data_IF_798835185002
#
_entry.id   IF_798835185002
#
_cell.length_a   1.000
_cell.length_b   1.000
_cell.length_c   1.000
_cell.angle_alpha   90.00
_cell.angle_beta   90.00
_cell.angle_gamma   90.00
#
_symmetry.space_group_name_H-M   'P 1'
#
loop_
_entity.id
_entity.type
_entity.pdbx_description
1 polymer ?
#
# COMPACT_ATOMS: atom_id res chain seq x y z
N UNK A 1 0.09 -23.89 -14.37
CA UNK A 1 0.49 -23.24 -15.31
C UNK A 1 0.69 -21.93 -14.00
N UNK A 2 1.95 -20.99 -14.18
CA UNK A 2 1.96 -19.95 -13.35
C UNK A 2 1.08 -18.85 -14.11
N UNK A 3 0.31 -17.79 -13.06
CA UNK A 3 -0.05 -16.93 -14.02
C UNK A 3 0.91 -16.00 -13.87
N UNK A 4 0.82 -15.22 -15.38
CA UNK A 4 0.99 -14.15 -16.24
C UNK A 4 0.46 -12.66 -15.43
N UNK A 5 1.34 -12.35 -14.09
CA UNK A 5 1.15 -11.52 -13.51
C UNK A 5 0.84 -10.40 -13.87
N UNK A 6 1.62 -9.52 -14.89
CA UNK A 6 1.16 -8.41 -15.51
C UNK A 6 -0.37 -8.20 -16.49
N UNK A 7 -0.33 -9.41 -17.39
CA UNK A 7 -1.82 -9.91 -18.16
C UNK A 7 -2.95 -10.00 -16.78
N UNK A 8 -2.81 -10.46 -15.61
CA UNK A 8 -3.80 -10.84 -14.18
C UNK A 8 -3.95 -9.48 -13.93
N UNK A 9 -2.92 -8.63 -13.88
CA UNK A 9 -3.77 -7.17 -13.25
C UNK A 9 -3.83 -6.25 -13.74
N UNK A 10 -3.28 -6.23 -15.33
CA UNK A 10 -4.41 -5.80 -16.52
C UNK A 10 -5.61 -5.70 -17.07
N UNK A 11 -5.98 -7.06 -16.55
CA UNK A 11 -7.26 -7.69 -16.52
C UNK A 11 -8.07 -7.28 -15.40
N UNK A 12 -7.69 -6.65 -13.83
CA UNK A 12 -8.31 -6.32 -13.28
C UNK A 12 -8.32 -4.60 -13.40
N UNK A 13 -7.50 -4.30 -13.56
CA UNK A 13 -7.18 -2.94 -13.89
C UNK A 13 -8.48 -2.48 -15.08
N UNK A 14 -9.05 -3.20 -15.80
CA UNK A 14 -9.60 -2.59 -17.12
C UNK A 14 -10.86 -3.36 -16.06
N UNK A 15 -11.18 -3.67 -15.52
CA UNK A 15 -12.50 -4.49 -15.00
C UNK A 15 -13.41 -5.81 -15.51
N UNK A 16 -12.26 -6.34 -16.43
CA UNK A 16 -12.31 -7.76 -16.87
C UNK A 16 -12.13 -9.04 -16.27
N UNK A 17 -11.53 -9.03 -15.06
CA UNK A 17 -11.55 -9.61 -13.85
C UNK A 17 -11.75 -9.02 -12.69
N UNK A 18 -12.50 -9.86 -11.85
CA UNK A 18 -13.43 -9.23 -10.89
C UNK A 18 -12.43 -9.95 -9.90
N UNK A 19 -12.10 -8.99 -8.70
CA UNK A 19 -11.38 -9.84 -7.44
C UNK A 19 -11.81 -8.96 -6.27
N UNK A 20 -12.38 -9.55 -5.37
CA UNK A 20 -12.50 -9.23 -3.78
C UNK A 20 -12.06 -10.12 -2.99
N UNK A 21 -11.26 -9.36 -1.96
CA UNK A 21 -10.22 -10.16 -0.98
C UNK A 21 -11.23 -9.89 0.22
N UNK A 22 -11.64 -10.92 1.04
CA UNK A 22 -12.45 -11.15 2.24
C UNK A 22 -11.34 -10.87 3.20
N UNK A 23 -11.84 -9.90 4.40
CA UNK A 23 -10.98 -9.71 5.42
C UNK A 23 -11.58 -10.05 6.64
N UNK A 24 -11.19 -11.14 7.09
CA UNK A 24 -11.19 -12.29 8.25
C UNK A 24 -10.90 -11.77 9.18
N UNK A 25 -11.39 -12.23 11.09
CA UNK A 25 -10.65 -11.64 11.98
C UNK A 25 -10.18 -12.91 12.60
N UNK A 26 -9.67 -12.89 13.77
CA UNK A 26 -8.92 -14.12 14.09
C UNK A 26 -10.03 -15.12 14.59
N UNK A 27 -11.44 -14.98 14.69
CA UNK A 27 -12.38 -15.74 14.68
C UNK A 27 -13.39 -16.15 13.56
N UNK A 28 -12.04 -15.82 11.94
CA UNK A 28 -12.98 -16.13 10.96
C UNK A 28 -14.13 -15.50 10.62
N UNK A 29 -14.37 -14.58 11.39
CA UNK A 29 -15.49 -13.99 11.24
C UNK A 29 -15.17 -12.70 10.03
N UNK A 30 -16.05 -12.38 9.07
CA UNK A 30 -16.08 -11.19 8.07
C UNK A 30 -16.43 -9.90 8.45
N UNK A 31 -15.11 -8.99 8.25
CA UNK A 31 -15.09 -7.71 9.01
C UNK A 31 -14.66 -6.62 7.80
N UNK A 32 -14.94 -7.17 6.71
CA UNK A 32 -14.85 -6.00 5.65
C UNK A 32 -14.00 -7.05 4.48
N UNK A 33 -13.93 -6.03 3.47
CA UNK A 33 -13.43 -6.03 1.72
C UNK A 33 -12.09 -5.47 1.59
N UNK A 34 -11.27 -6.05 0.73
CA UNK A 34 -10.20 -5.00 -0.74
C UNK A 34 -11.33 -5.38 -1.82
N UNK A 35 -11.13 -4.22 -2.33
CA UNK A 35 -11.47 -4.04 -3.48
C UNK A 35 -10.40 -3.35 -4.55
N UNK A 36 -10.10 -4.22 -5.68
CA UNK A 36 -9.00 -3.38 -6.27
C UNK A 36 -9.79 -2.29 -7.11
N UNK A 37 -8.65 -0.73 -7.25
CA UNK A 37 -8.93 0.26 -7.71
C UNK A 37 -8.87 -0.14 -9.29
N UNK A 38 -9.89 -0.01 -9.65
CA UNK A 38 -10.21 -0.29 -11.22
C UNK A 38 -10.22 1.44 -12.33
N UNK A 39 -10.31 1.12 -13.67
CA UNK A 39 -10.57 2.33 -14.44
C UNK A 39 -11.73 3.34 -13.96
N UNK A 40 -13.12 2.52 -13.64
CA UNK A 40 -13.99 3.21 -12.99
C UNK A 40 -13.83 4.40 -12.09
N UNK A 41 -12.97 4.21 -11.44
CA UNK A 41 -12.51 5.11 -10.22
C UNK A 41 -12.61 6.53 -10.73
N UNK A 42 -12.09 6.49 -11.84
CA UNK A 42 -11.76 7.89 -12.78
C UNK A 42 -13.13 8.97 -12.65
N UNK A 43 -14.50 7.67 -12.83
CA UNK A 43 -15.77 8.77 -12.61
C UNK A 43 -16.68 8.79 -11.16
N UNK A 44 -15.92 8.26 -9.73
CA UNK A 44 -16.38 8.39 -9.03
C UNK A 44 -15.44 9.75 -8.05
N UNK A 45 -16.33 10.91 -8.27
CA UNK A 45 -15.61 11.99 -7.67
C UNK A 45 -15.54 11.72 -5.68
N UNK A 46 -16.78 11.25 -5.82
CA UNK A 46 -16.54 10.97 -4.04
C UNK A 46 -15.15 10.29 -3.52
N UNK A 47 -15.61 9.08 -3.88
CA UNK A 47 -14.03 8.50 -3.84
C UNK A 47 -12.43 9.07 -4.05
N UNK A 48 -12.79 9.51 -5.08
CA UNK A 48 -11.34 10.64 -5.49
C UNK A 48 -11.17 11.42 -3.97
N UNK A 49 -12.06 12.45 -3.94
CA UNK A 49 -12.02 13.17 -2.79
C UNK A 49 -11.41 12.77 -1.23
N UNK A 50 -12.06 11.25 -1.24
CA UNK A 50 -11.67 10.74 0.35
C UNK A 50 -10.30 10.29 -0.13
N UNK A 51 -9.61 9.90 -1.01
CA UNK A 51 -8.32 9.61 -1.38
C UNK A 51 -7.61 10.44 -1.35
N UNK A 52 -8.11 11.65 -1.45
CA UNK A 52 -7.60 13.11 -1.51
C UNK A 52 -7.36 13.27 -0.19
N UNK A 53 -8.26 13.67 0.87
CA UNK A 53 -8.32 13.59 2.17
C UNK A 53 -7.44 12.68 3.11
N UNK A 54 -7.40 11.56 2.79
CA UNK A 54 -6.97 10.55 3.36
C UNK A 54 -5.12 10.77 3.25
N UNK A 55 -4.73 11.14 2.19
CA UNK A 55 -3.68 11.54 1.42
C UNK A 55 -2.99 12.40 2.34
N UNK A 56 -3.66 13.47 2.41
CA UNK A 56 -3.02 14.59 3.52
C UNK A 56 -3.04 14.58 4.98
N UNK A 57 -4.23 13.88 5.09
CA UNK A 57 -4.19 13.56 6.84
C UNK A 57 -2.74 12.57 6.99
N UNK A 58 -2.37 11.85 6.00
CA UNK A 58 -0.80 11.22 5.82
C UNK A 58 0.27 11.95 5.35
N UNK A 59 0.02 13.08 5.20
CA UNK A 59 1.32 13.30 4.05
C UNK A 59 2.52 13.21 4.71
N UNK A 60 2.68 13.26 6.04
CA UNK A 60 3.84 13.41 6.31
C UNK A 60 4.54 11.94 6.80
N UNK A 61 3.92 11.22 6.20
CA UNK A 61 4.20 9.36 6.65
C UNK A 61 4.82 8.70 4.96
N UNK A 62 4.75 9.78 4.23
CA UNK A 62 5.60 9.41 2.84
C UNK A 62 6.58 10.10 2.50
N UNK A 63 7.17 9.04 1.29
CA UNK A 63 8.14 9.68 0.72
C UNK A 63 8.21 11.11 -0.02
N UNK A 64 7.28 11.20 -0.73
CA UNK A 64 7.11 12.32 -1.68
C UNK A 64 5.93 13.43 -0.71
N UNK A 65 6.17 14.37 0.12
CA UNK A 65 5.08 15.37 0.74
C UNK A 65 4.79 16.70 0.11
N UNK A 66 3.23 16.94 0.07
CA UNK A 66 2.74 17.20 -0.99
C UNK A 66 1.48 17.72 -0.67
N UNK A 67 0.82 19.11 -0.82
CA UNK A 67 -0.64 18.83 -0.52
C UNK A 67 -1.74 18.69 -1.78
N UNK A 68 -2.35 17.60 -1.27
CA UNK A 68 -2.84 17.03 -2.81
C UNK A 68 -4.26 17.36 -3.42
N UNK A 69 -4.71 17.59 -4.17
CA UNK A 69 -5.93 17.93 -5.02
C UNK A 69 -6.58 16.79 -5.54
N UNK A 70 -7.74 17.07 -6.00
CA UNK A 70 -8.28 16.05 -6.85
C UNK A 70 -8.32 15.98 -8.08
N UNK A 71 -7.52 16.85 -8.77
CA UNK A 71 -7.13 16.78 -9.28
C UNK A 71 -5.70 15.72 -9.80
N UNK A 72 -5.16 16.39 -8.70
CA UNK A 72 -3.56 15.51 -9.04
C UNK A 72 -4.04 14.31 -8.28
N UNK A 73 -4.83 13.97 -7.52
CA UNK A 73 -5.39 12.33 -6.90
C UNK A 73 -5.62 11.78 -7.96
N UNK A 74 -6.67 12.48 -9.20
CA UNK A 74 -7.02 12.18 -10.30
C UNK A 74 -5.92 11.56 -11.06
N UNK A 75 -5.11 12.42 -11.35
CA UNK A 75 -3.97 12.22 -12.21
C UNK A 75 -3.19 10.88 -11.62
N UNK A 76 -2.74 10.82 -10.51
CA UNK A 76 -2.38 9.88 -10.21
C UNK A 76 -2.74 8.39 -10.24
N UNK A 77 -3.56 8.43 -9.86
CA UNK A 77 -4.74 7.32 -10.39
C UNK A 77 -4.36 6.88 -11.81
N UNK A 78 -4.89 7.81 -13.02
CA UNK A 78 -5.07 7.40 -14.24
C UNK A 78 -3.21 6.94 -14.95
N UNK A 79 -2.72 7.87 -14.61
CA UNK A 79 -1.31 7.75 -15.68
C UNK A 79 -0.24 7.25 -14.14
N UNK A 80 -0.42 6.58 -13.00
CA UNK A 80 0.35 5.79 -12.04
C UNK A 80 0.05 4.41 -11.65
N UNK A 81 -1.31 4.43 -10.63
CA UNK A 81 -1.98 3.27 -10.75
C UNK A 81 -2.63 2.47 -11.55
N UNK A 82 -3.00 3.04 -12.54
CA UNK A 82 -3.98 2.73 -13.57
C UNK A 82 -3.36 2.06 -14.78
N UNK A 83 -2.12 2.88 -14.94
CA UNK A 83 -1.11 2.31 -16.11
C UNK A 83 0.17 1.71 -15.80
N UNK A 84 0.40 1.10 -14.52
CA UNK A 84 1.63 0.35 -13.91
C UNK A 84 0.65 -1.31 -13.53
N UNK A 85 0.97 -2.07 -14.80
CA UNK A 85 0.59 -3.54 -14.49
C UNK A 85 1.16 -4.12 -13.37
N UNK A 86 2.44 -3.44 -12.66
CA UNK A 86 3.13 -3.91 -11.58
C UNK A 86 2.75 -3.88 -10.10
N UNK A 87 1.49 -2.90 -10.30
CA UNK A 87 0.65 -2.53 -9.13
C UNK A 87 -0.74 -2.53 -9.05
N UNK A 88 -0.88 -3.07 -7.68
CA UNK A 88 -2.88 -2.79 -8.07
C UNK A 88 -2.91 -1.69 -6.04
N UNK A 89 -3.65 -1.33 -6.11
CA UNK A 89 -4.28 -0.39 -5.03
C UNK A 89 -5.09 -0.74 -4.79
N UNK A 90 -5.80 -1.03 -3.49
CA UNK A 90 -6.90 -1.52 -3.17
C UNK A 90 -7.70 -0.78 -1.91
N UNK A 91 -9.24 -0.39 -2.00
CA UNK A 91 -9.72 0.45 -1.19
C UNK A 91 -10.22 -0.65 -0.27
N UNK A 92 -10.08 -0.48 1.40
CA UNK A 92 -10.71 -1.15 2.50
C UNK A 92 -11.72 -1.06 2.62
N UNK A 93 -12.86 -1.61 2.49
CA UNK A 93 -14.43 -1.21 2.91
C UNK A 93 -14.31 -2.07 4.48
N UNK A 94 -14.97 -1.50 5.10
CA UNK A 94 -15.84 -2.26 6.16
C UNK A 94 -17.03 -2.33 5.83
N UNK A 95 -18.68 -2.71 6.77
CA UNK A 95 -19.57 -2.63 6.45
C UNK A 95 -20.32 -1.31 6.35
N UNK A 96 -19.34 -0.02 6.62
CA UNK A 96 -20.09 1.16 6.16
C UNK A 96 -19.79 1.47 5.20
N UNK A 97 -18.68 1.16 4.32
CA UNK A 97 -18.29 1.63 3.01
C UNK A 97 -16.89 1.64 3.55
N UNK A 98 -16.02 2.76 2.77
CA UNK A 98 -14.84 2.80 2.17
C UNK A 98 -14.09 3.23 3.23
N UNK A 99 -13.34 2.81 3.94
CA UNK A 99 -12.43 3.28 5.55
C UNK A 99 -11.04 3.73 5.15
N UNK A 100 -10.13 3.16 4.41
CA UNK A 100 -8.90 3.29 4.05
C UNK A 100 -8.46 2.64 2.48
N UNK A 101 -6.94 2.65 2.39
CA UNK A 101 -6.52 2.24 1.14
C UNK A 101 -5.50 1.45 1.47
N UNK A 102 -5.08 0.22 0.63
CA UNK A 102 -3.76 -0.53 0.48
C UNK A 102 -3.50 -1.18 -0.53
N UNK A 103 -1.88 -1.34 -0.72
CA UNK A 103 -1.90 -2.04 -2.31
C UNK A 103 -0.18 -2.26 -1.86
N UNK A 104 0.19 -2.71 -3.43
CA UNK A 104 1.43 -3.06 -3.57
C UNK A 104 1.51 -2.64 -4.82
N UNK A 105 3.25 -2.03 -5.20
CA UNK A 105 4.06 -2.18 -6.44
C UNK A 105 5.38 -2.93 -6.57
N UNK A 106 6.06 -2.75 -7.99
CA UNK A 106 6.82 -3.13 -8.43
C UNK A 106 7.10 -4.72 -7.75
N UNK A 107 5.53 -5.06 -8.33
CA UNK A 107 5.66 -6.85 -8.57
C UNK A 107 6.09 -7.59 -9.86
N UNK A 108 7.41 -8.28 -9.11
CA UNK A 108 7.91 -9.50 -9.90
C UNK A 108 7.76 -10.95 -9.30
N UNK A 109 8.61 -12.08 -10.50
CA UNK A 109 7.91 -12.87 -9.85
C UNK A 109 9.04 -13.66 -8.57
N UNK A 110 10.01 -13.28 -8.29
CA UNK A 110 10.01 -13.39 -7.02
C UNK A 110 9.42 -12.27 -5.49
N UNK A 111 9.35 -11.26 -5.96
CA UNK A 111 8.59 -9.86 -4.84
C UNK A 111 8.02 -8.85 -5.20
N UNK A 112 6.99 -8.37 -4.12
CA UNK A 112 6.33 -7.16 -4.47
C UNK A 112 6.92 -6.25 -3.45
N UNK A 113 6.63 -4.98 -3.43
CA UNK A 113 6.65 -3.98 -2.53
C UNK A 113 5.22 -3.63 -1.70
N UNK A 114 4.97 -3.38 -0.54
CA UNK A 114 3.69 -2.70 0.07
C UNK A 114 3.91 -1.21 -0.49
N UNK A 115 2.55 -1.05 -0.42
CA UNK A 115 2.21 0.80 -0.60
C UNK A 115 1.38 1.22 -0.96
N UNK A 116 0.97 2.72 0.21
CA UNK A 116 -0.29 3.67 0.22
C UNK A 116 -0.95 2.43 1.26
N UNK A 117 -0.19 2.48 2.41
CA UNK A 117 -1.40 1.79 3.76
C UNK A 117 -1.68 3.57 3.92
N UNK A 118 -3.20 3.16 3.94
CA UNK A 118 -3.73 4.73 5.05
C UNK A 118 -4.88 3.92 5.73
N UNK A 119 -4.75 4.10 7.14
CA UNK A 119 -6.60 4.37 7.55
C UNK A 119 -6.95 5.81 7.36
N UNK A 120 -8.30 6.04 6.56
CA UNK A 120 -8.71 7.54 6.16
C UNK A 120 -9.38 7.64 7.05
N UNK A 121 -10.74 6.63 7.91
CA UNK A 121 -11.81 7.27 8.45
C UNK A 121 -11.63 6.23 9.71
N UNK A 122 -12.60 7.03 10.72
CA UNK A 122 -13.19 5.84 11.60
C UNK A 122 -13.75 5.10 11.73
N UNK A 123 -14.35 3.60 12.29
CA UNK A 123 -15.12 2.82 11.93
C UNK A 123 -15.00 1.70 11.25
N UNK A 124 -15.70 0.69 11.56
CA UNK A 124 -15.22 -0.57 11.63
C UNK A 124 -14.61 -1.58 12.49
N UNK A 125 -14.42 -2.31 12.20
CA UNK A 125 -13.73 -3.40 13.17
C UNK A 125 -12.57 -2.67 14.02
N UNK A 126 -12.22 -2.32 15.03
CA UNK A 126 -10.96 -1.98 15.69
C UNK A 126 -9.52 -2.89 14.93
N UNK A 127 -9.57 -4.18 14.92
CA UNK A 127 -8.38 -4.37 14.02
C UNK A 127 -8.51 -4.05 12.54
N UNK A 128 -9.33 -3.74 11.64
CA UNK A 128 -9.56 -3.94 10.84
C UNK A 128 -8.18 -3.62 9.66
N UNK A 129 -7.54 -3.02 9.88
CA UNK A 129 -6.61 -1.94 9.17
C UNK A 129 -5.23 -3.48 9.01
N UNK A 130 -5.08 -4.05 10.26
CA UNK A 130 -4.19 -5.26 10.52
C UNK A 130 -4.53 -6.23 9.72
N UNK A 131 -5.86 -7.01 9.78
CA UNK A 131 -6.68 -7.71 9.31
C UNK A 131 -6.38 -8.25 7.40
N UNK A 132 -6.92 -6.33 6.85
CA UNK A 132 -6.81 -5.93 6.08
C UNK A 132 -5.27 -6.17 5.31
N UNK A 133 -4.06 -6.09 5.37
CA UNK A 133 -3.10 -6.67 5.83
C UNK A 133 -1.94 -7.79 5.70
N UNK A 134 -2.66 -8.34 6.38
CA UNK A 134 -2.91 -10.13 6.25
C UNK A 134 -3.79 -10.86 5.28
N UNK A 135 -5.03 -10.17 4.95
CA UNK A 135 -5.95 -10.50 3.68
C UNK A 135 -4.99 -10.24 2.72
N UNK A 136 -4.28 -8.86 2.04
CA UNK A 136 -3.55 -8.37 1.42
C UNK A 136 -2.25 -9.63 0.98
N UNK A 137 -1.29 -9.60 1.68
CA UNK A 137 -0.25 -10.38 1.97
C UNK A 137 -0.37 -11.58 1.58
N UNK A 138 -1.54 -12.45 2.43
CA UNK A 138 -1.74 -14.07 2.35
C UNK A 138 -2.29 -13.93 0.36
N UNK A 139 -3.27 -12.76 0.23
CA UNK A 139 -3.37 -12.88 -1.97
C UNK A 139 -2.31 -13.01 -2.47
N UNK A 140 -1.07 -12.11 -2.02
CA UNK A 140 -0.13 -11.84 -3.02
C UNK A 140 1.06 -12.98 -2.95
N UNK A 141 0.98 -14.21 -1.56
CA UNK A 141 1.57 -14.80 -1.93
C UNK A 141 1.12 -16.20 -2.61
N UNK A 142 -0.20 -16.04 -2.09
CA UNK A 142 -1.19 -17.53 -3.53
C UNK A 142 -1.73 -17.48 -4.81
N UNK A 143 -1.86 -16.21 -4.91
CA UNK A 143 -1.92 -15.78 -6.18
C UNK A 143 -0.56 -15.52 -7.10
N UNK A 144 0.23 -15.14 -6.71
CA UNK A 144 2.01 -14.88 -7.44
C UNK A 144 2.83 -15.72 -7.11
N UNK A 145 2.88 -16.30 -6.37
CA UNK A 145 3.88 -17.16 -5.74
C UNK A 145 4.84 -16.81 -5.97
N UNK A 146 5.18 -15.49 -5.30
CA UNK A 146 6.35 -14.79 -4.58
C UNK A 146 6.95 -15.33 -3.59
N UNK A 147 8.19 -14.69 -3.45
CA UNK A 147 9.17 -15.66 -2.55
C UNK A 147 9.01 -14.46 -0.99
N UNK A 148 9.05 -13.50 -1.51
CA UNK A 148 9.27 -12.21 -0.29
C UNK A 148 8.48 -11.18 -0.64
N UNK A 149 8.05 -10.56 0.45
CA UNK A 149 7.13 -8.94 0.48
C UNK A 149 8.04 -7.81 1.37
N UNK A 150 8.06 -7.20 0.99
CA UNK A 150 9.40 -5.97 1.25
C UNK A 150 8.38 -4.84 1.48
N UNK A 151 8.71 -4.04 2.33
CA UNK A 151 7.93 -2.37 2.76
C UNK A 151 9.11 -1.66 2.92
N UNK A 152 8.85 -0.10 2.88
CA UNK A 152 9.75 0.72 3.35
C UNK A 152 8.85 1.95 3.58
N UNK A 153 9.66 2.17 5.36
CA UNK A 153 8.54 2.81 6.54
C UNK A 153 9.62 3.46 6.83
N UNK A 154 9.06 5.10 6.89
CA UNK A 154 10.22 6.04 7.59
C UNK A 154 9.88 5.79 9.27
N UNK A 155 11.36 5.55 9.42
CA UNK A 155 12.09 5.25 10.86
C UNK A 155 10.91 5.85 12.16
N UNK A 156 10.56 7.25 11.63
CA UNK A 156 9.62 7.84 12.79
C UNK A 156 7.74 7.23 12.59
N UNK A 157 7.44 6.66 11.89
CA UNK A 157 6.04 5.76 11.36
C UNK A 157 5.97 4.95 12.69
N UNK A 158 6.24 4.82 13.70
CA UNK A 158 6.10 3.82 14.71
C UNK A 158 4.32 3.39 14.49
N UNK A 159 3.63 3.66 13.94
CA UNK A 159 2.38 3.16 13.94
C UNK A 159 2.24 1.85 12.70
N UNK A 160 3.30 2.70 11.52
CA UNK A 160 3.48 1.39 10.61
C UNK A 160 4.13 0.29 10.95
N UNK A 161 5.52 0.83 11.55
CA UNK A 161 6.46 -0.26 11.92
C UNK A 161 5.78 -0.97 12.38
N UNK A 162 4.82 -1.11 13.82
CA UNK A 162 4.21 -1.88 14.96
C UNK A 162 3.03 -2.84 14.33
N UNK A 163 2.29 -2.08 13.11
CA UNK A 163 1.48 -2.80 12.38
C UNK A 163 2.32 -4.13 10.88
N UNK A 164 3.49 -3.38 10.63
CA UNK A 164 3.99 -4.50 9.63
C UNK A 164 4.88 -5.96 10.97
N UNK A 165 5.22 -5.49 11.56
CA UNK A 165 5.64 -6.24 12.56
C UNK A 165 4.44 -7.38 13.06
N UNK A 166 3.33 -7.02 13.53
CA UNK A 166 2.43 -7.77 13.76
C UNK A 166 1.84 -8.42 13.16
N UNK A 167 1.70 -8.15 11.97
CA UNK A 167 2.34 -9.02 10.50
C UNK A 167 2.84 -10.44 10.62
N UNK A 168 3.96 -10.26 10.75
CA UNK A 168 5.01 -10.89 10.93
C UNK A 168 6.34 -10.29 10.30
N UNK A 169 6.02 -9.28 9.75
CA UNK A 169 7.32 -8.43 8.47
C UNK A 169 8.59 -8.41 9.83
N UNK A 170 9.62 -8.43 9.38
CA UNK A 170 11.08 -8.04 10.20
C UNK A 170 11.60 -6.90 9.80
N UNK A 171 12.36 -6.43 10.49
CA UNK A 171 13.37 -5.12 9.90
C UNK A 171 14.30 -5.46 9.42
N UNK A 172 14.60 -5.66 8.15
CA UNK A 172 16.06 -5.58 7.46
C UNK A 172 17.13 -4.45 7.91
N UNK A 173 16.91 -3.34 6.94
CA UNK A 173 17.79 -2.31 6.78
C UNK A 173 17.77 -1.06 7.31
N UNK A 174 18.37 -0.35 7.37
CA UNK A 174 18.00 1.50 8.01
C UNK A 174 18.97 1.97 6.91
N UNK A 175 18.20 2.68 5.67
CA UNK A 175 18.34 3.35 4.96
C UNK A 175 18.36 4.93 5.19
N UNK A 176 19.41 5.98 5.25
CA UNK A 176 19.45 6.92 5.45
C UNK A 176 18.59 7.49 3.75
N UNK A 177 17.70 9.22 4.66
CA UNK A 177 17.04 9.45 3.82
C UNK A 177 17.47 10.89 2.95
N UNK A 178 18.25 11.29 2.14
CA UNK A 178 18.49 12.92 1.42
C UNK A 178 17.29 13.53 0.97
N UNK A 179 16.80 14.21 2.11
CA UNK A 179 15.94 15.63 1.64
C UNK A 179 15.85 16.77 0.43
N UNK A 180 15.05 16.38 -0.21
CA UNK A 180 15.36 17.35 -1.23
C UNK A 180 13.92 18.49 -1.46
N UNK A 181 13.76 19.97 -1.58
CA UNK A 181 12.60 20.26 -1.95
C UNK A 181 12.53 21.19 -3.08
N UNK A 182 11.29 21.25 -3.54
CA UNK A 182 11.35 21.57 -5.17
C UNK A 182 9.59 21.99 -5.15
N UNK A 183 9.33 23.36 -5.54
CA UNK A 183 7.89 23.88 -5.48
C UNK A 183 7.41 23.72 -4.41
N UNK A 184 7.64 23.45 -3.06
CA UNK A 184 7.03 23.41 -1.74
C UNK A 184 6.98 22.04 -1.22
N UNK A 185 7.16 20.96 -2.49
CA UNK A 185 7.32 19.73 -2.47
C UNK A 185 8.73 19.34 -1.49
N UNK A 186 8.04 18.06 -0.57
CA UNK A 186 8.93 17.31 -0.04
C UNK A 186 9.72 15.95 -0.74
N UNK A 187 10.80 15.66 -1.15
CA UNK A 187 11.01 14.32 -1.52
C UNK A 187 12.07 13.79 -0.85
N UNK A 188 11.83 12.60 -0.40
CA UNK A 188 12.80 11.72 0.58
C UNK A 188 13.46 10.83 0.02
N UNK A 189 14.81 10.86 -0.86
CA UNK A 189 15.32 9.49 -1.28
C UNK A 189 16.30 8.66 -0.31
N UNK A 190 15.74 7.50 -0.80
CA UNK A 190 16.47 6.72 -0.28
C UNK A 190 18.02 6.39 -0.79
N UNK A 191 19.14 6.88 0.08
CA UNK A 191 20.49 6.63 -0.36
C UNK A 191 20.69 4.66 0.34
N UNK A 192 22.54 4.76 0.22
CA UNK A 192 23.10 3.61 0.61
C UNK A 192 23.00 3.12 1.95
N UNK A 193 22.65 1.68 1.91
CA UNK A 193 22.46 1.36 3.42
C UNK A 193 24.09 1.41 4.01
N UNK A 194 24.40 1.94 5.34
CA UNK A 194 25.48 1.86 6.49
C UNK A 194 25.98 3.94 6.00
N UNK A 195 25.46 4.30 4.96
CA UNK A 195 25.92 6.08 5.12
C UNK A 195 24.69 7.04 5.97
N UNK A 196 25.00 8.13 6.09
CA UNK A 196 24.63 8.78 7.08
C UNK A 196 23.61 9.70 6.18
N UNK A 197 22.78 10.09 6.76
CA UNK A 197 21.35 11.29 6.56
C UNK A 197 22.02 12.61 6.96
N UNK A 198 21.82 13.46 6.24
CA UNK A 198 22.39 14.92 6.53
C UNK A 198 21.10 15.50 7.40
N UNK A 199 19.91 15.20 7.20
CA UNK A 199 18.60 15.42 7.82
C UNK A 199 18.35 14.67 9.33
N UNK A 200 19.03 13.58 9.51
CA UNK A 200 18.55 12.51 10.58
C UNK A 200 17.79 11.78 10.00
N UNK A 201 16.96 11.56 8.85
CA UNK A 201 16.15 10.97 8.55
C UNK A 201 16.42 9.54 8.08
N UNK A 202 15.28 8.81 8.05
CA UNK A 202 15.69 7.55 8.19
C UNK A 202 14.44 6.81 7.60
N UNK A 203 14.44 5.56 6.65
CA UNK A 203 13.63 4.48 6.38
C UNK A 203 13.86 3.31 6.86
N UNK A 204 12.95 2.52 7.77
CA UNK A 204 13.47 0.99 8.04
C UNK A 204 12.78 0.28 6.77
N UNK A 205 13.57 -0.66 6.14
CA UNK A 205 13.20 -1.72 5.28
C UNK A 205 12.40 -2.93 6.01
N UNK A 206 11.28 -3.70 5.59
CA UNK A 206 11.11 -4.24 6.40
C UNK A 206 10.51 -5.37 5.04
N UNK A 207 10.60 -7.06 5.63
CA UNK A 207 11.23 -8.05 5.17
C UNK A 207 10.22 -9.41 5.33
N UNK A 208 9.05 -9.97 4.90
CA UNK A 208 8.16 -10.66 5.16
C UNK A 208 8.59 -11.98 3.93
N UNK A 209 9.28 -13.45 4.45
CA UNK A 209 9.36 -14.55 3.46
C UNK A 209 8.31 -15.07 3.28
N UNK A 210 8.01 -15.99 2.44
CA UNK A 210 6.72 -16.60 2.03
C UNK A 210 6.93 -17.53 3.29
N UNK A 211 7.84 -18.42 3.48
CA UNK A 211 7.79 -19.89 3.97
C UNK A 211 7.60 -18.98 6.03
N UNK A 212 7.78 -17.90 6.14
CA UNK A 212 7.40 -17.27 7.49
C UNK A 212 5.92 -17.19 7.79
N UNK A 213 5.71 -16.46 7.17
CA UNK A 213 3.85 -16.30 6.86
C UNK A 213 3.06 -17.15 7.10
N UNK A 214 2.51 -17.48 8.40
CA UNK A 214 1.45 -18.53 8.52
C UNK A 214 0.10 -18.57 8.45
#
# INVERSE_FOLDING_TARGET
>A
MAIDSHSFISKIISGREVVRINILDDEASLIGHLYPVTRSVLADYDLIQKLTNWRNLARRYFFTQFTATCDRTRNWLENVVLNDSSRLLFIIHSKAGPVGQHGFKQLSHDSAELDNLIRGEIGGHPHLIYHAEIALVRWLFDVFEIKSILGFVLSDNYIALDLHRAVGFRAAEVLPLYKTETDGEIHLVRGEPGSQSPDGLYAQTMELGRSEFI
#
